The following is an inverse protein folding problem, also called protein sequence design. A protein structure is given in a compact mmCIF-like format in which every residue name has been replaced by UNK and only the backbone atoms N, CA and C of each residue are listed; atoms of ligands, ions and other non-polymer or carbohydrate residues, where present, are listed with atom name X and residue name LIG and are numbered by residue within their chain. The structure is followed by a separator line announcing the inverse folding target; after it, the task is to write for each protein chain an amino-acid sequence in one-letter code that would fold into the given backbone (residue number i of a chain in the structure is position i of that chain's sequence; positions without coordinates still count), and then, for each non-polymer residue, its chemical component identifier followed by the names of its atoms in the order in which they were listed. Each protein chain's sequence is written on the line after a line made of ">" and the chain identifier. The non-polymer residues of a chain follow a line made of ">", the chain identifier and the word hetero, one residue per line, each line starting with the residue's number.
data_IF_341780258898
#
_entry.id   IF_341780258898
#
_cell.length_a   1.000
_cell.length_b   1.000
_cell.length_c   1.000
_cell.angle_alpha   90.00
_cell.angle_beta   90.00
_cell.angle_gamma   90.00
#
_symmetry.space_group_name_H-M   'P 1'
#
loop_
_entity.id
_entity.type
_entity.pdbx_description
1 polymer ?
#
# COMPACT_ATOMS: atom_id res chain seq x y z
N UNK A 1 -3.59 -1.86 57.52
CA UNK A 1 -2.83 -2.70 57.56
C UNK A 1 -2.32 -3.34 56.32
N UNK A 2 -0.92 -3.84 56.07
CA UNK A 2 -0.25 -3.11 56.04
C UNK A 2 0.47 -2.43 55.14
N UNK A 3 0.88 -0.92 55.11
CA UNK A 3 1.75 -0.02 53.71
C UNK A 3 3.39 -0.97 54.37
N UNK A 4 4.28 -1.50 53.49
CA UNK A 4 5.58 -1.19 53.27
C UNK A 4 6.60 -1.64 51.94
N UNK A 5 6.82 -1.08 51.05
CA UNK A 5 8.65 -1.69 50.42
C UNK A 5 8.32 -1.20 49.11
N UNK A 6 8.50 0.50 48.97
CA UNK A 6 8.85 0.81 47.73
C UNK A 6 9.70 1.70 47.75
N UNK A 7 10.96 1.16 48.38
CA UNK A 7 12.47 2.73 48.38
C UNK A 7 13.83 1.91 48.42
N UNK A 8 13.89 0.92 47.66
CA UNK A 8 14.98 0.32 47.66
C UNK A 8 15.74 0.14 46.07
N UNK A 9 15.01 0.87 44.71
CA UNK A 9 15.18 0.55 43.93
C UNK A 9 15.98 2.02 42.97
N UNK A 10 16.14 3.33 43.53
CA UNK A 10 16.51 4.42 43.48
C UNK A 10 17.95 4.57 43.03
N UNK A 11 19.09 3.98 44.19
CA UNK A 11 20.42 4.11 44.18
C UNK A 11 21.25 3.29 43.53
N UNK A 12 20.68 2.09 42.55
CA UNK A 12 21.49 1.24 41.62
C UNK A 12 21.62 2.04 40.42
N UNK A 13 20.69 2.50 40.15
CA UNK A 13 20.66 3.40 38.96
C UNK A 13 21.23 4.82 38.37
N UNK A 14 21.76 5.20 39.47
CA UNK A 14 22.55 6.29 39.87
C UNK A 14 23.93 6.30 39.92
N UNK A 15 24.58 4.76 40.16
CA UNK A 15 26.08 4.67 40.46
C UNK A 15 26.78 4.17 39.18
N UNK A 16 25.68 3.35 37.78
CA UNK A 16 26.01 2.61 36.75
C UNK A 16 26.41 4.22 35.76
N UNK A 17 25.37 5.46 36.25
CA UNK A 17 25.75 6.44 35.07
C UNK A 17 27.52 7.55 35.08
N UNK A 18 27.21 7.24 37.06
CA UNK A 18 28.81 7.68 37.01
C UNK A 18 30.50 6.84 36.71
N UNK A 19 29.97 5.90 36.44
CA UNK A 19 31.02 4.80 35.83
C UNK A 19 31.25 4.79 34.08
N UNK A 20 30.53 5.23 33.42
CA UNK A 20 30.62 5.61 31.74
C UNK A 20 31.21 7.18 31.54
N UNK A 21 31.32 8.19 32.61
CA UNK A 21 31.94 9.31 32.11
C UNK A 21 33.11 9.23 32.94
N UNK A 22 33.58 8.67 33.34
CA UNK A 22 35.20 8.65 33.82
C UNK A 22 35.96 7.51 32.66
N UNK A 23 35.51 6.73 32.10
CA UNK A 23 35.95 6.16 31.29
C UNK A 23 36.01 7.07 30.21
N UNK A 24 35.28 8.13 29.53
CA UNK A 24 35.78 8.45 28.43
C UNK A 24 36.54 9.52 28.52
N UNK A 25 36.60 10.26 29.70
CA UNK A 25 37.85 11.58 30.02
C UNK A 25 39.45 11.19 29.88
N UNK A 26 39.35 9.67 30.42
CA UNK A 26 40.87 9.23 30.32
C UNK A 26 41.43 8.79 29.14
N UNK A 27 40.56 8.25 27.78
CA UNK A 27 41.14 7.89 26.56
C UNK A 27 41.41 9.09 25.72
N UNK A 28 41.05 10.30 25.69
CA UNK A 28 41.75 11.72 25.03
C UNK A 28 43.31 12.21 25.50
N UNK A 29 43.86 11.78 26.72
CA UNK A 29 45.10 12.42 27.24
C UNK A 29 46.22 11.79 26.67
N UNK A 30 46.01 10.11 26.06
CA UNK A 30 46.85 9.38 25.86
C UNK A 30 47.08 9.58 24.22
N UNK A 31 46.28 10.17 23.08
CA UNK A 31 46.49 10.53 21.92
C UNK A 31 47.21 11.79 21.34
N UNK A 32 47.81 12.74 22.09
CA UNK A 32 48.18 13.97 22.40
C UNK A 32 50.04 14.28 22.31
N UNK A 33 50.56 12.91 22.71
CA UNK A 33 51.69 12.59 23.55
C UNK A 33 52.87 11.92 22.31
N UNK A 34 52.33 11.66 21.31
CA UNK A 34 53.00 11.33 19.98
C UNK A 34 53.67 11.68 18.60
N UNK A 35 53.06 13.13 19.12
CA UNK A 35 53.62 13.81 17.81
C UNK A 35 54.31 15.20 17.77
N UNK A 36 55.64 14.91 18.30
CA UNK A 36 56.48 15.91 18.48
C UNK A 36 57.95 15.93 18.44
N UNK A 37 58.42 16.32 17.08
CA UNK A 37 59.60 17.08 16.46
C UNK A 37 60.13 15.77 15.74
N UNK A 38 60.77 16.93 14.74
CA UNK A 38 61.60 16.47 13.52
C UNK A 38 61.74 17.73 12.93
N UNK A 39 62.42 18.89 12.59
CA UNK A 39 62.55 19.73 11.66
C UNK A 39 63.95 19.67 11.79
N UNK A 40 64.14 19.04 9.95
CA UNK A 40 65.37 19.56 9.57
C UNK A 40 65.61 20.05 7.66
N UNK A 41 65.83 21.15 7.69
CA UNK A 41 66.31 21.53 6.58
C UNK A 41 67.12 20.99 5.25
N UNK A 42 66.78 20.50 4.23
CA UNK A 42 67.81 20.61 3.27
C UNK A 42 67.13 21.36 1.95
N UNK A 43 67.93 22.65 2.10
CA UNK A 43 67.72 23.37 0.91
C UNK A 43 67.80 22.84 -0.42
N UNK A 44 67.20 23.68 -1.52
CA UNK A 44 67.67 23.66 -2.99
C UNK A 44 68.46 22.81 -3.79
N UNK A 45 68.20 21.94 -4.68
CA UNK A 45 68.66 21.99 -6.30
C UNK A 45 67.64 21.31 -7.12
N UNK A 46 66.81 21.72 -8.43
CA UNK A 46 66.48 21.40 -9.07
C UNK A 46 65.61 22.06 -9.70
N UNK A 47 65.41 23.38 -10.13
CA UNK A 47 65.42 24.11 -11.53
C UNK A 47 66.07 23.46 -12.62
N UNK A 48 65.69 22.46 -13.70
CA UNK A 48 65.68 22.72 -14.84
C UNK A 48 65.45 20.96 -15.21
N UNK A 49 64.19 20.39 -15.62
CA UNK A 49 63.45 19.59 -16.19
C UNK A 49 62.05 18.95 -16.11
N UNK A 50 61.15 20.41 -16.29
CA UNK A 50 59.73 20.89 -16.63
C UNK A 50 59.49 21.05 -17.70
N UNK A 51 59.97 21.12 -18.85
CA UNK A 51 59.76 20.71 -20.21
C UNK A 51 60.21 20.09 -21.21
N UNK A 52 59.48 18.53 -21.46
CA UNK A 52 59.23 17.96 -22.01
C UNK A 52 58.64 16.63 -22.15
N UNK A 53 57.15 16.37 -22.23
CA UNK A 53 56.73 15.50 -22.48
C UNK A 53 54.95 16.33 -22.07
N UNK A 54 54.79 17.02 -22.99
CA UNK A 54 53.51 17.09 -23.30
C UNK A 54 53.24 16.13 -24.25
N UNK A 55 53.57 14.88 -24.15
CA UNK A 55 53.15 13.99 -25.22
C UNK A 55 51.36 13.76 -26.05
N UNK A 56 51.16 14.47 -26.85
CA UNK A 56 50.23 14.32 -27.78
C UNK A 56 49.79 12.86 -27.58
N UNK A 57 48.20 13.07 -27.03
CA UNK A 57 47.59 11.39 -26.64
C UNK A 57 46.92 11.46 -27.99
N UNK A 58 47.56 11.61 -29.28
CA UNK A 58 46.42 10.85 -30.14
C UNK A 58 46.02 9.52 -29.95
N UNK A 59 44.96 9.65 -29.05
CA UNK A 59 45.00 7.77 -29.48
C UNK A 59 45.02 7.32 -30.79
N UNK A 60 45.76 6.91 -31.39
CA UNK A 60 45.92 6.45 -32.66
C UNK A 60 44.39 5.72 -32.65
N UNK A 61 43.47 5.82 -33.57
CA UNK A 61 42.45 5.11 -33.96
C UNK A 61 42.83 3.68 -34.82
N UNK A 62 42.07 2.55 -33.72
CA UNK A 62 42.71 1.52 -33.77
C UNK A 62 41.51 1.41 -35.35
N UNK A 63 41.75 0.36 -36.38
CA UNK A 63 40.86 0.28 -37.26
C UNK A 63 41.46 -1.56 -37.94
N UNK A 64 40.23 -2.17 -38.16
CA UNK A 64 40.21 -3.23 -38.64
C UNK A 64 39.96 -3.17 -40.34
N UNK A 65 40.64 -3.34 -41.55
CA UNK A 65 40.66 -3.85 -42.79
C UNK A 65 39.40 -5.12 -42.98
N UNK A 66 38.91 -5.13 -43.46
CA UNK A 66 37.70 -6.80 -44.13
C UNK A 66 37.69 -6.82 -45.70
N UNK A 67 38.34 -7.94 -45.99
CA UNK A 67 37.88 -8.35 -47.20
C UNK A 67 36.33 -8.81 -47.56
N UNK A 68 35.89 -8.76 -48.44
CA UNK A 68 34.33 -8.86 -49.01
C UNK A 68 33.58 -9.72 -48.44
N UNK A 69 34.42 -10.94 -48.64
CA UNK A 69 33.89 -12.15 -48.17
C UNK A 69 33.77 -12.45 -46.42
N UNK A 70 34.45 -11.44 -45.65
CA UNK A 70 34.69 -11.31 -44.36
C UNK A 70 33.32 -10.58 -43.69
N UNK A 71 33.30 -9.25 -45.04
CA UNK A 71 32.11 -8.35 -44.37
C UNK A 71 30.67 -8.68 -44.69
N UNK A 72 30.38 -9.89 -45.06
CA UNK A 72 29.11 -10.56 -45.41
C UNK A 72 28.66 -11.10 -43.93
N UNK A 73 29.86 -11.53 -42.91
CA UNK A 73 29.85 -11.88 -41.87
C UNK A 73 28.79 -10.93 -40.79
N UNK A 74 29.27 -9.85 -41.05
CA UNK A 74 29.23 -8.30 -40.41
C UNK A 74 27.04 -7.74 -40.59
N UNK A 75 26.63 -7.64 -39.76
CA UNK A 75 25.79 -6.64 -39.94
C UNK A 75 25.72 -5.17 -39.51
N UNK A 76 25.45 -4.16 -40.63
CA UNK A 76 25.80 -2.44 -39.97
C UNK A 76 24.67 -1.81 -40.15
N UNK A 77 24.29 -0.86 -39.56
CA UNK A 77 23.06 -0.02 -39.39
C UNK A 77 23.20 1.24 -39.21
N UNK A 78 22.55 2.42 -39.45
CA UNK A 78 22.56 3.79 -38.63
C UNK A 78 22.47 3.56 -36.82
N UNK A 79 23.22 4.69 -36.72
CA UNK A 79 23.22 4.71 -35.28
C UNK A 79 21.53 5.57 -35.34
N UNK A 80 20.55 5.08 -34.67
CA UNK A 80 18.88 5.60 -34.61
C UNK A 80 18.69 6.66 -33.28
N UNK A 81 17.78 6.98 -32.66
CA UNK A 81 16.99 7.39 -31.51
C UNK A 81 16.15 7.04 -31.06
N UNK A 82 16.43 6.11 -29.98
CA UNK A 82 15.47 5.60 -29.71
C UNK A 82 15.01 5.40 -27.50
N UNK A 83 13.77 5.67 -27.33
CA UNK A 83 13.44 6.55 -25.84
C UNK A 83 13.44 5.12 -25.13
N UNK A 84 14.39 5.67 -24.32
CA UNK A 84 14.70 5.16 -22.67
C UNK A 84 13.80 5.73 -21.62
N UNK A 85 13.52 4.48 -21.23
CA UNK A 85 12.43 4.67 -20.10
C UNK A 85 13.38 4.44 -18.72
N UNK A 86 13.25 5.21 -17.25
CA UNK A 86 14.11 4.68 -15.90
C UNK A 86 13.14 4.05 -15.65
N UNK A 87 13.06 3.11 -15.17
CA UNK A 87 12.44 1.72 -14.88
C UNK A 87 13.27 1.82 -13.25
N UNK A 88 12.18 1.96 -12.15
CA UNK A 88 12.51 0.97 -10.80
C UNK A 88 11.48 -0.15 -10.34
N UNK A 89 12.38 -1.06 -9.74
CA UNK A 89 11.62 -2.52 -9.43
C UNK A 89 11.63 -1.99 -8.06
N UNK A 90 10.59 -2.35 -7.41
CA UNK A 90 10.55 -2.99 -6.02
C UNK A 90 9.39 -4.13 -5.67
N UNK A 91 9.62 -4.69 -4.69
CA UNK A 91 9.09 -5.59 -4.17
C UNK A 91 8.16 -5.46 -2.97
N UNK A 92 7.16 -6.15 -2.82
CA UNK A 92 6.37 -5.84 -1.70
C UNK A 92 5.28 -7.51 -1.78
N UNK A 93 4.00 -7.17 -0.98
CA UNK A 93 2.96 -8.31 -0.87
C UNK A 93 1.89 -7.69 -1.15
N UNK A 94 0.44 -8.06 -1.87
CA UNK A 94 -0.43 -8.12 -1.98
C UNK A 94 -1.30 -7.82 -1.09
N UNK A 95 -2.18 -6.98 -0.36
CA UNK A 95 -3.11 -7.04 0.68
C UNK A 95 -4.78 -6.26 0.36
N UNK A 96 -5.77 -6.99 1.55
CA UNK A 96 -6.94 -5.83 0.98
C UNK A 96 -6.39 -4.45 0.82
N UNK A 97 -7.62 -3.67 -0.01
CA UNK A 97 -8.11 -2.45 -0.07
C UNK A 97 -8.95 -2.47 1.29
N UNK A 98 -8.05 -1.69 2.18
CA UNK A 98 -8.64 -2.02 3.48
C UNK A 98 -9.91 -0.37 3.59
N UNK A 99 -9.90 0.54 2.46
CA UNK A 99 -11.34 1.03 2.21
C UNK A 99 -12.21 0.75 1.67
N UNK A 100 -11.99 -0.58 1.08
CA UNK A 100 -13.12 -1.47 0.60
C UNK A 100 -13.17 -2.71 1.70
N UNK A 101 -13.14 -2.69 2.82
CA UNK A 101 -12.78 -3.68 3.82
C UNK A 101 -13.38 -3.07 4.96
N UNK A 102 -14.79 -3.85 5.76
CA UNK A 102 -15.58 -3.27 6.43
C UNK A 102 -16.01 -4.74 7.71
N UNK A 103 -15.37 -4.67 8.65
CA UNK A 103 -16.00 -5.46 10.01
C UNK A 103 -17.55 -5.16 10.04
N UNK A 104 -17.84 -6.02 10.38
CA UNK A 104 -19.31 -6.15 10.78
C UNK A 104 -19.45 -6.87 12.23
N UNK A 105 -20.18 -5.20 12.75
CA UNK A 105 -20.29 -5.69 14.13
C UNK A 105 -21.69 -5.84 14.55
N UNK A 106 -22.73 -6.40 15.38
CA UNK A 106 -24.00 -5.65 16.17
C UNK A 106 -23.67 -4.15 16.48
N UNK A 107 -24.71 -3.75 16.75
CA UNK A 107 -25.11 -2.32 17.11
C UNK A 107 -25.58 -2.79 18.49
N UNK A 108 -25.72 -3.64 18.80
CA UNK A 108 -26.61 -4.18 20.35
C UNK A 108 -25.93 -5.67 21.18
N UNK A 109 -25.45 -5.55 21.96
CA UNK A 109 -25.12 -6.86 22.71
C UNK A 109 -26.28 -7.42 22.41
N UNK A 110 -25.66 -9.32 22.33
CA UNK A 110 -26.53 -10.01 22.14
C UNK A 110 -25.59 -11.52 22.05
N UNK A 111 -26.33 -12.96 21.93
CA UNK A 111 -25.84 -14.13 22.15
C UNK A 111 -26.06 -14.33 20.74
N UNK A 112 -25.14 -14.68 19.70
CA UNK A 112 -25.54 -14.86 18.32
C UNK A 112 -26.45 -16.63 18.51
N UNK A 113 -27.61 -16.16 17.40
CA UNK A 113 -28.29 -17.31 17.12
C UNK A 113 -28.16 -18.31 16.03
N UNK A 114 -27.59 -17.22 14.89
CA UNK A 114 -27.03 -18.05 13.37
C UNK A 114 -26.44 -16.98 13.17
N UNK A 115 -25.42 -18.10 12.13
CA UNK A 115 -24.56 -16.98 11.06
C UNK A 115 -24.94 -17.99 9.97
N UNK A 116 -25.20 -17.19 8.50
CA UNK A 116 -25.55 -17.65 7.76
C UNK A 116 -24.35 -17.92 6.56
N UNK A 117 -23.23 -16.87 6.50
CA UNK A 117 -22.36 -17.42 5.50
C UNK A 117 -21.40 -17.75 6.19
N UNK A 118 -20.20 -18.24 4.85
CA UNK A 118 -19.37 -18.50 5.38
C UNK A 118 -17.98 -18.23 4.66
N UNK A 119 -16.78 -17.90 4.90
CA UNK A 119 -15.74 -17.37 4.52
C UNK A 119 -15.56 -18.05 2.91
N UNK A 120 -15.52 -17.20 2.09
CA UNK A 120 -15.22 -16.96 0.76
C UNK A 120 -16.89 -16.94 -0.09
N UNK A 121 -17.61 -16.83 0.97
CA UNK A 121 -19.26 -16.42 0.06
C UNK A 121 -19.31 -14.85 -0.61
N UNK A 122 -19.71 -15.18 -1.82
CA UNK A 122 -20.20 -13.67 -1.81
C UNK A 122 -21.44 -13.11 -0.80
N UNK A 123 -21.29 -12.04 -0.73
CA UNK A 123 -22.44 -11.16 -0.37
C UNK A 123 -23.44 -9.90 -0.61
N UNK A 124 -24.29 -9.51 -1.05
CA UNK A 124 -25.05 -8.08 -1.19
C UNK A 124 -25.36 -7.21 -0.11
N UNK A 125 -25.01 -6.12 -0.49
CA UNK A 125 -25.28 -4.66 0.67
C UNK A 125 -27.31 -5.11 1.14
N UNK A 126 -26.89 -5.66 2.35
CA UNK A 126 -28.58 -5.75 3.32
C UNK A 126 -28.91 -7.11 3.68
N UNK A 127 -28.12 -8.21 2.75
CA UNK A 127 -28.19 -9.94 2.98
C UNK A 127 -27.48 -9.76 4.76
N UNK A 128 -28.87 -10.76 4.83
CA UNK A 128 -28.49 -10.78 6.75
C UNK A 128 -27.32 -11.77 7.19
N UNK A 129 -26.69 -11.32 7.56
CA UNK A 129 -25.13 -12.50 8.10
C UNK A 129 -25.14 -13.17 9.13
N UNK A 130 -26.02 -12.81 10.18
CA UNK A 130 -26.24 -13.14 11.28
C UNK A 130 -27.40 -12.83 12.05
N UNK A 131 -27.92 -13.51 13.10
CA UNK A 131 -28.81 -12.78 14.23
C UNK A 131 -28.49 -13.07 15.12
N UNK A 132 -28.75 -11.99 16.48
CA UNK A 132 -28.84 -12.26 17.72
C UNK A 132 -29.72 -12.26 18.28
N UNK A 133 -29.84 -13.08 19.66
CA UNK A 133 -31.40 -12.79 20.44
C UNK A 133 -30.11 -11.50 21.63
N UNK A 134 -31.31 -10.40 21.51
CA UNK A 134 -31.06 -9.16 21.87
C UNK A 134 -32.06 -8.86 22.80
N UNK A 135 -31.36 -8.65 24.25
CA UNK A 135 -32.45 -8.28 25.62
C UNK A 135 -32.71 -7.17 25.65
N UNK A 136 -31.70 -6.11 24.96
CA UNK A 136 -32.57 -4.74 24.60
C UNK A 136 -33.27 -4.24 23.72
N UNK A 137 -33.63 -5.26 22.42
CA UNK A 137 -35.03 -5.27 21.90
C UNK A 137 -36.05 -6.17 22.09
N UNK A 138 -35.82 -7.01 22.82
CA UNK A 138 -36.62 -7.56 24.23
C UNK A 138 -37.68 -6.41 24.74
N UNK A 139 -36.97 -5.81 25.88
CA UNK A 139 -37.18 -4.65 26.66
C UNK A 139 -38.09 -3.46 25.82
N UNK A 140 -37.77 -3.36 24.93
CA UNK A 140 -37.66 -2.14 23.63
C UNK A 140 -39.44 -2.51 23.46
N UNK A 141 -39.55 -4.35 22.75
CA UNK A 141 -40.67 -4.36 22.68
C UNK A 141 -41.67 -4.54 23.89
N UNK A 142 -41.50 -4.99 24.88
CA UNK A 142 -41.93 -5.04 25.64
C UNK A 142 -42.79 -4.13 26.40
N UNK A 143 -41.67 -2.59 26.45
CA UNK A 143 -42.23 -1.56 26.88
C UNK A 143 -43.48 -0.70 25.88
N UNK A 144 -43.08 -1.48 24.67
CA UNK A 144 -44.02 -1.07 23.47
C UNK A 144 -45.42 -1.52 23.54
N UNK A 145 -45.98 -3.13 23.80
CA UNK A 145 -46.93 -3.75 24.51
C UNK A 145 -47.35 -2.60 25.68
N UNK A 146 -46.95 -2.71 26.74
CA UNK A 146 -47.34 -1.75 27.60
C UNK A 146 -47.88 -0.58 27.46
N UNK A 147 -47.04 -0.04 26.66
CA UNK A 147 -47.70 1.85 26.38
C UNK A 147 -48.76 1.36 25.91
N UNK A 148 -49.07 0.91 24.48
CA UNK A 148 -50.42 0.59 23.86
C UNK A 148 -51.83 0.35 24.65
N UNK A 149 -51.22 -0.79 25.78
CA UNK A 149 -52.10 -0.84 26.67
C UNK A 149 -52.42 0.26 27.46
N UNK A 150 -51.64 1.06 28.04
CA UNK A 150 -52.03 2.07 29.06
C UNK A 150 -52.91 3.16 27.70
N UNK A 151 -52.42 3.17 26.52
CA UNK A 151 -53.27 4.30 25.31
C UNK A 151 -54.23 3.78 25.32
N UNK A 152 -54.28 2.60 25.32
CA UNK A 152 -56.16 1.84 24.68
C UNK A 152 -56.66 2.28 26.25
N UNK A 153 -56.11 1.97 27.16
CA UNK A 153 -57.53 2.26 28.56
C UNK A 153 -57.37 3.65 28.33
N UNK A 154 -56.41 4.51 28.57
CA UNK A 154 -57.15 5.91 28.91
C UNK A 154 -57.92 6.97 27.53
N UNK A 155 -57.53 6.08 26.59
CA UNK A 155 -58.89 6.09 25.27
C UNK A 155 -59.84 5.98 25.64
N UNK A 156 -60.03 4.59 26.16
CA UNK A 156 -61.69 4.41 26.72
C UNK A 156 -61.76 5.41 27.76
N UNK A 157 -60.99 5.41 28.64
CA UNK A 157 -61.60 6.30 29.63
C UNK A 157 -62.14 7.28 29.34
N UNK A 158 -61.42 8.51 29.08
CA UNK A 158 -61.59 9.55 27.66
C UNK A 158 -62.99 9.39 27.04
N UNK A 159 -63.38 8.32 26.02
CA UNK A 159 -64.52 8.17 25.43
C UNK A 159 -65.34 8.45 26.22
N UNK A 160 -65.52 7.64 27.50
CA UNK A 160 -66.40 7.36 28.27
C UNK A 160 -66.95 8.73 29.07
N UNK A 161 -66.20 9.32 29.54
CA UNK A 161 -66.33 10.69 30.34
C UNK A 161 -66.30 11.57 29.43
N UNK A 162 -66.23 11.88 28.20
CA UNK A 162 -67.08 12.48 27.16
C UNK A 162 -68.22 12.52 27.19
N UNK A 163 -68.73 11.03 26.61
CA UNK A 163 -70.14 11.08 27.04
C UNK A 163 -70.57 11.07 27.85
N UNK A 164 -70.17 10.76 28.88
CA UNK A 164 -71.03 11.14 30.41
C UNK A 164 -71.25 12.77 30.63
N UNK A 165 -70.12 13.71 30.03
CA UNK A 165 -70.13 14.86 30.11
C UNK A 165 -71.70 15.36 29.02
N UNK A 166 -71.66 14.91 28.21
CA UNK A 166 -72.97 15.13 27.27
C UNK A 166 -73.91 14.88 27.81
N UNK A 167 -74.15 13.84 28.50
CA UNK A 167 -75.21 13.52 29.68
C UNK A 167 -75.40 14.06 30.77
N UNK A 168 -75.07 15.34 30.97
CA UNK A 168 -75.12 15.90 32.36
C UNK A 168 -74.30 14.74 33.78
N UNK A 169 -73.75 13.77 33.45
CA UNK A 169 -73.07 12.71 34.17
C UNK A 169 -71.63 13.21 34.97
N UNK A 170 -71.06 13.98 34.04
CA UNK A 170 -69.33 14.23 34.17
C UNK A 170 -69.03 15.33 35.12
N UNK A 171 -68.20 16.01 35.42
CA UNK A 171 -67.66 17.25 35.35
C UNK A 171 -66.69 17.83 34.47
N UNK A 172 -66.39 18.79 34.05
CA UNK A 172 -65.70 19.56 32.61
C UNK A 172 -63.98 19.44 33.42
N UNK A 173 -63.59 19.18 34.59
CA UNK A 173 -62.66 18.80 35.38
C UNK A 173 -62.13 17.21 35.05
N UNK A 174 -62.87 16.82 34.87
CA UNK A 174 -62.98 15.00 34.97
C UNK A 174 -62.35 14.68 32.92
N UNK A 175 -63.08 15.19 32.17
CA UNK A 175 -62.87 15.39 31.09
C UNK A 175 -61.45 15.91 30.37
N UNK A 176 -61.13 16.84 31.41
CA UNK A 176 -59.72 17.60 30.96
C UNK A 176 -58.39 16.72 31.71
N UNK A 177 -58.66 16.43 32.59
CA UNK A 177 -58.10 15.49 33.14
C UNK A 177 -57.81 14.01 32.29
N UNK A 178 -58.82 13.16 32.20
CA UNK A 178 -58.77 12.45 30.98
C UNK A 178 -58.11 12.61 30.03
N UNK A 179 -58.31 14.08 29.30
CA UNK A 179 -57.50 14.23 27.99
C UNK A 179 -56.10 14.42 28.60
N UNK A 180 -55.47 14.94 29.71
CA UNK A 180 -54.06 15.37 30.04
C UNK A 180 -53.71 14.08 29.93
N UNK A 181 -54.36 12.95 30.39
CA UNK A 181 -53.64 11.38 30.33
C UNK A 181 -53.79 10.79 29.41
N UNK A 182 -54.53 11.20 28.46
CA UNK A 182 -54.38 10.06 27.11
C UNK A 182 -53.35 11.26 26.28
N UNK A 183 -53.37 11.86 26.28
CA UNK A 183 -52.25 12.89 25.54
C UNK A 183 -50.73 12.28 26.15
N UNK A 184 -50.43 12.22 27.18
CA UNK A 184 -49.40 11.78 28.08
C UNK A 184 -49.14 10.45 27.72
N UNK A 185 -50.34 9.23 27.94
CA UNK A 185 -50.39 7.89 27.46
C UNK A 185 -49.82 7.91 25.47
N UNK A 186 -50.35 8.58 24.76
CA UNK A 186 -49.94 8.98 23.28
C UNK A 186 -48.96 9.14 23.36
N UNK A 187 -48.57 9.95 23.97
CA UNK A 187 -46.42 10.79 23.75
C UNK A 187 -45.69 9.44 24.34
N UNK A 188 -46.09 8.91 25.25
CA UNK A 188 -45.46 7.51 25.76
C UNK A 188 -45.22 6.06 24.73
N UNK A 189 -46.46 6.08 24.46
CA UNK A 189 -46.37 4.82 23.14
C UNK A 189 -45.56 5.55 22.26
N UNK A 190 -45.79 6.62 21.54
CA UNK A 190 -44.93 7.15 20.15
C UNK A 190 -43.33 7.26 20.31
N UNK A 191 -43.38 7.70 21.81
CA UNK A 191 -41.51 7.02 22.19
C UNK A 191 -41.11 5.43 22.45
N UNK A 192 -42.02 4.83 22.91
CA UNK A 192 -41.39 3.51 22.79
C UNK A 192 -41.82 2.50 21.44
N UNK A 193 -42.61 3.50 20.29
CA UNK A 193 -42.52 3.15 18.90
C UNK A 193 -41.54 3.29 18.00
N UNK A 194 -40.91 4.70 18.01
CA UNK A 194 -39.74 5.17 17.85
C UNK A 194 -38.28 4.07 18.44
N UNK A 195 -38.64 3.34 19.94
CA UNK A 195 -37.66 2.72 20.37
C UNK A 195 -37.37 1.73 19.36
N UNK A 196 -38.59 0.95 19.35
CA UNK A 196 -38.47 -0.11 18.08
C UNK A 196 -38.04 0.03 16.98
N UNK A 197 -37.72 1.10 16.71
CA UNK A 197 -37.63 1.25 15.34
C UNK A 197 -36.28 1.95 15.41
N UNK A 198 -35.62 1.96 16.40
CA UNK A 198 -34.16 2.04 16.47
C UNK A 198 -33.49 1.02 16.29
N UNK A 199 -34.08 -0.23 16.26
CA UNK A 199 -33.54 -1.71 16.02
C UNK A 199 -33.83 -2.17 15.10
N UNK A 200 -34.59 -1.39 13.56
CA UNK A 200 -34.16 -1.37 12.49
C UNK A 200 -35.47 -2.25 12.20
N UNK A 201 -36.24 -2.45 13.15
CA UNK A 201 -38.35 -3.10 13.25
C UNK A 201 -38.44 -1.69 12.10
N UNK A 202 -39.53 -2.05 11.04
CA UNK A 202 -40.43 -1.93 10.22
C UNK A 202 -41.49 -1.15 10.61
N UNK A 203 -42.40 -0.14 10.16
CA UNK A 203 -43.92 -0.17 11.12
C UNK A 203 -44.85 -1.20 10.79
N UNK A 204 -44.50 -2.32 9.62
CA UNK A 204 -45.34 -3.21 9.33
C UNK A 204 -44.91 -4.53 10.44
N UNK A 205 -43.77 -4.56 11.01
CA UNK A 205 -43.33 -5.57 11.64
C UNK A 205 -43.91 -4.77 13.15
N UNK A 206 -43.56 -3.60 13.59
CA UNK A 206 -44.46 -2.98 14.83
C UNK A 206 -46.05 -3.32 15.13
N UNK A 207 -46.54 -2.91 13.90
CA UNK A 207 -47.83 -2.90 13.74
C UNK A 207 -48.31 -4.81 14.58
N UNK A 208 -47.66 -5.35 13.44
CA UNK A 208 -47.50 -6.92 13.78
C UNK A 208 -46.82 -7.05 15.76
N UNK A 209 -46.17 -7.09 16.22
CA UNK A 209 -45.92 -6.94 17.63
C UNK A 209 -47.46 -6.61 18.45
N UNK A 210 -47.67 -5.26 18.03
CA UNK A 210 -48.62 -5.24 18.67
C UNK A 210 -50.44 -5.75 18.47
N UNK A 211 -50.48 -6.61 17.61
CA UNK A 211 -51.55 -7.20 17.28
C UNK A 211 -51.30 -8.38 17.63
N UNK A 212 -50.79 -9.28 17.32
CA UNK A 212 -49.83 -10.71 18.18
C UNK A 212 -49.76 -10.43 19.77
N UNK A 213 -49.75 -9.49 19.93
CA UNK A 213 -48.75 -9.28 21.61
C UNK A 213 -47.68 -10.00 21.80
N UNK A 214 -47.07 -10.85 20.97
CA UNK A 214 -45.45 -11.30 21.03
C UNK A 214 -44.33 -10.67 20.76
N UNK A 215 -43.19 -10.92 21.65
CA UNK A 215 -42.35 -10.17 21.65
C UNK A 215 -41.03 -11.15 20.93
N UNK A 216 -40.06 -10.83 19.88
CA UNK A 216 -39.22 -11.48 19.80
C UNK A 216 -37.78 -10.72 19.89
N UNK A 217 -37.21 -11.56 20.59
CA UNK A 217 -35.52 -11.09 20.74
C UNK A 217 -34.42 -10.98 19.67
N UNK A 218 -34.74 -11.44 18.67
CA UNK A 218 -34.30 -11.78 17.36
C UNK A 218 -34.03 -10.67 16.88
N UNK A 219 -32.89 -9.75 16.94
CA UNK A 219 -31.99 -8.93 15.98
C UNK A 219 -31.59 -9.50 14.68
N UNK A 220 -31.61 -9.12 13.31
CA UNK A 220 -31.08 -8.95 11.93
C UNK A 220 -29.70 -8.20 11.99
N UNK A 221 -28.75 -8.43 11.60
CA UNK A 221 -27.54 -8.28 11.12
C UNK A 221 -26.86 -7.88 9.72
N UNK A 222 -27.41 -6.83 9.23
CA UNK A 222 -27.50 -6.97 7.68
C UNK A 222 -25.97 -6.64 7.07
N UNK A 223 -25.25 -6.99 6.09
CA UNK A 223 -24.09 -6.41 5.42
C UNK A 223 -24.37 -5.10 5.03
N UNK A 224 -23.65 -4.28 5.60
CA UNK A 224 -22.67 -2.87 4.81
C UNK A 224 -22.41 -2.36 3.39
N UNK A 225 -22.01 -3.85 2.79
CA UNK A 225 -21.67 -3.42 2.03
C UNK A 225 -21.61 -4.59 0.86
N UNK A 226 -22.02 -5.06 -0.10
CA UNK A 226 -21.58 -5.75 -1.07
C UNK A 226 -20.24 -6.38 -1.21
N UNK A 227 -19.91 -7.84 -1.35
CA UNK A 227 -18.38 -8.34 -1.14
C UNK A 227 -18.59 -9.69 -0.91
N UNK A 228 -17.55 -10.06 -0.55
CA UNK A 228 -16.69 -11.49 -0.60
C UNK A 228 -16.34 -11.97 1.80
N UNK A 229 -16.90 -12.62 2.16
CA UNK A 229 -16.86 -12.40 3.26
C UNK A 229 -15.04 -13.46 3.68
N UNK A 230 -14.30 -12.19 4.10
CA UNK A 230 -13.06 -12.54 4.44
C UNK A 230 -12.73 -13.56 5.65
N UNK A 231 -13.52 -13.11 6.51
CA UNK A 231 -13.31 -13.89 7.94
C UNK A 231 -14.61 -13.98 8.23
N UNK A 232 -14.53 -15.09 9.21
CA UNK A 232 -15.72 -15.30 10.10
C UNK A 232 -15.16 -15.81 11.15
N UNK A 233 -15.66 -15.17 12.03
CA UNK A 233 -15.96 -15.56 13.67
C UNK A 233 -17.26 -15.94 14.69
N UNK A 234 -18.16 -15.34 13.81
CA UNK A 234 -19.65 -15.60 14.04
C UNK A 234 -19.95 -16.78 14.43
N UNK A 235 -20.09 -17.60 15.54
CA UNK A 235 -20.90 -18.87 15.99
C UNK A 235 -21.61 -18.79 16.85
N UNK A 236 -22.53 -19.75 16.57
CA UNK A 236 -23.74 -19.89 17.34
C UNK A 236 -23.95 -20.04 19.02
N UNK A 237 -24.41 -19.50 19.88
CA UNK A 237 -24.32 -19.53 21.13
C UNK A 237 -23.08 -18.02 21.87
N UNK A 238 -22.29 -17.60 20.27
CA UNK A 238 -20.33 -16.58 20.76
C UNK A 238 -21.67 -15.08 21.40
N UNK A 239 -21.06 -14.79 22.39
CA UNK A 239 -21.67 -13.71 23.26
C UNK A 239 -20.75 -12.75 22.13
N UNK A 240 -21.59 -11.40 21.50
CA UNK A 240 -21.11 -10.67 20.67
C UNK A 240 -21.46 -9.40 21.46
N UNK A 241 -20.47 -7.90 21.30
CA UNK A 241 -20.85 -6.47 22.25
C UNK A 241 -20.34 -5.92 21.07
N UNK A 242 -21.12 -4.76 20.92
CA UNK A 242 -20.07 -3.74 19.80
C UNK A 242 -18.82 -3.32 20.13
N UNK A 243 -18.20 -3.36 18.65
CA UNK A 243 -17.13 -2.81 18.74
C UNK A 243 -15.91 -3.53 19.18
N UNK A 244 -16.39 -5.12 19.95
CA UNK A 244 -15.34 -5.99 20.54
C UNK A 244 -14.93 -6.67 19.42
N UNK A 245 -13.43 -6.73 19.23
CA UNK A 245 -12.81 -7.60 18.34
C UNK A 245 -12.61 -9.17 19.33
N UNK A 246 -12.86 -10.41 18.02
CA UNK A 246 -12.78 -10.17 16.89
C UNK A 246 -14.11 -9.87 16.23
N UNK A 247 -14.29 -9.06 15.26
CA UNK A 247 -15.65 -8.84 14.67
C UNK A 247 -16.25 -10.19 14.01
N UNK A 248 -17.48 -10.26 14.09
CA UNK A 248 -18.33 -11.80 13.41
C UNK A 248 -17.76 -12.19 12.52
N UNK A 249 -17.98 -10.60 11.26
CA UNK A 249 -17.72 -10.86 10.34
C UNK A 249 -17.09 -9.75 9.66
N UNK A 250 -15.69 -10.01 8.06
CA UNK A 250 -14.65 -9.12 7.95
C UNK A 250 -15.58 -9.51 6.33
N UNK A 251 -15.86 -8.34 5.12
CA UNK A 251 -16.65 -8.10 4.45
C UNK A 251 -15.75 -7.65 3.05
N UNK A 252 -14.91 -7.83 2.32
CA UNK A 252 -14.36 -6.75 1.74
C UNK A 252 -14.80 -6.98 0.31
N UNK A 253 -14.91 -5.92 -0.40
CA UNK A 253 -15.07 -5.38 -2.27
C UNK A 253 -13.60 -5.78 -2.69
N UNK A 254 -13.45 -6.95 -3.46
CA UNK A 254 -12.34 -7.42 -4.22
C UNK A 254 -11.87 -6.84 -5.52
N UNK A 255 -12.56 -5.90 -5.90
CA UNK A 255 -12.27 -5.48 -7.45
C UNK A 255 -11.29 -4.78 -7.20
N UNK A 256 -10.57 -4.27 -6.13
CA UNK A 256 -9.06 -3.35 -5.84
C UNK A 256 -8.55 -3.70 -4.97
N UNK A 257 -7.51 -4.02 -4.97
CA UNK A 257 -6.27 -4.38 -3.97
C UNK A 257 -5.02 -3.72 -3.68
N UNK A 258 -4.82 -3.55 -2.40
CA UNK A 258 -3.14 -2.61 -2.43
C UNK A 258 -2.31 -3.73 -2.69
N UNK A 259 -1.00 -2.83 -3.21
CA UNK A 259 0.12 -3.56 -3.47
C UNK A 259 1.00 -2.57 -2.44
N UNK A 260 1.97 -3.29 -1.15
CA UNK A 260 2.75 -2.44 -0.10
C UNK A 260 3.78 -2.98 -0.37
N UNK A 261 4.87 -1.75 -1.14
CA UNK A 261 5.76 -2.55 -1.04
C UNK A 261 6.93 -1.40 -0.35
N UNK A 262 8.11 -2.04 0.33
CA UNK A 262 9.35 -1.28 1.05
C UNK A 262 10.15 -0.92 -0.31
N UNK A 263 10.03 0.63 -0.54
CA UNK A 263 11.51 0.64 -1.27
C UNK A 263 12.56 1.26 -0.41
N UNK A 264 13.85 1.22 -1.22
CA UNK A 264 15.03 1.68 -0.66
C UNK A 264 15.30 3.15 -0.62
N UNK A 265 15.87 3.74 0.54
CA UNK A 265 15.74 5.18 1.02
C UNK A 265 16.45 5.75 -0.30
N UNK A 266 17.07 5.76 -1.24
CA UNK A 266 17.56 5.88 -1.99
C UNK A 266 17.01 6.18 -3.00
N UNK A 267 15.85 5.14 -3.39
CA UNK A 267 14.84 5.22 -4.81
C UNK A 267 14.02 6.09 -4.39
N UNK A 268 13.80 6.62 -2.90
CA UNK A 268 12.52 7.21 -2.34
C UNK A 268 12.33 8.49 -3.07
N UNK A 269 13.11 9.57 -3.52
CA UNK A 269 12.47 10.42 -4.43
C UNK A 269 12.05 10.29 -6.14
N UNK A 270 11.68 9.14 -6.26
CA UNK A 270 11.72 8.71 -7.58
C UNK A 270 10.23 8.50 -7.37
N UNK A 271 9.32 7.93 -6.34
CA UNK A 271 8.03 7.45 -6.02
C UNK A 271 7.50 8.64 -5.69
N UNK A 272 6.27 9.13 -6.39
CA UNK A 272 5.53 10.11 -6.23
C UNK A 272 3.96 9.42 -6.58
N UNK A 273 2.77 10.26 -5.86
CA UNK A 273 1.58 10.00 -6.22
C UNK A 273 0.77 10.15 -7.67
N UNK A 274 -0.07 9.00 -7.57
CA UNK A 274 -0.29 9.12 -9.10
C UNK A 274 0.44 8.49 -10.32
N UNK A 275 1.78 8.07 -9.83
CA UNK A 275 2.41 7.22 -10.50
C UNK A 275 1.79 6.14 -11.60
N UNK A 276 1.68 5.59 -12.48
CA UNK A 276 1.31 3.90 -12.82
C UNK A 276 1.92 3.56 -12.21
N UNK A 277 1.98 2.14 -11.90
CA UNK A 277 2.30 0.78 -11.80
C UNK A 277 2.34 -0.65 -12.73
N UNK A 278 2.93 -1.07 -12.85
CA UNK A 278 2.80 -2.85 -13.26
C UNK A 278 3.49 -3.49 -12.57
N UNK A 279 2.33 -4.03 -11.98
CA UNK A 279 2.16 -5.65 -10.73
C UNK A 279 2.47 -7.07 -11.78
N UNK A 280 3.63 -7.58 -11.04
CA UNK A 280 3.77 -9.25 -12.01
C UNK A 280 3.61 -9.85 -10.61
N UNK A 281 2.91 -10.46 -10.13
CA UNK A 281 2.62 -11.66 -9.43
C UNK A 281 2.88 -13.37 -9.92
N UNK A 282 3.99 -13.60 -8.89
CA UNK A 282 4.53 -15.02 -9.44
C UNK A 282 3.49 -16.10 -10.04
N UNK A 283 2.25 -16.20 -9.32
CA UNK A 283 1.08 -17.17 -9.05
C UNK A 283 0.64 -16.70 -10.57
N UNK A 284 0.61 -15.60 -10.97
CA UNK A 284 0.63 -15.31 -12.55
C UNK A 284 1.37 -14.67 -13.77
N UNK A 285 2.21 -15.58 -14.12
CA UNK A 285 3.36 -14.77 -14.80
C UNK A 285 2.89 -14.28 -15.70
N UNK A 286 2.00 -14.88 -16.76
CA UNK A 286 1.29 -14.51 -18.18
C UNK A 286 0.69 -12.98 -17.87
N UNK A 287 0.03 -13.00 -16.55
CA UNK A 287 -0.55 -11.80 -16.16
C UNK A 287 -0.03 -10.45 -16.08
N UNK A 288 -0.22 -9.07 -16.27
CA UNK A 288 0.13 -8.09 -15.70
C UNK A 288 -0.81 -7.27 -15.45
N UNK A 289 -0.68 -7.12 -13.77
CA UNK A 289 -2.05 -5.79 -13.53
C UNK A 289 -1.46 -4.56 -13.44
N UNK A 290 -2.92 -3.54 -13.45
CA UNK A 290 -1.90 -2.31 -13.39
C UNK A 290 -2.96 -1.54 -12.13
N UNK A 291 -2.27 -0.57 -11.80
CA UNK A 291 -2.70 0.07 -11.33
C UNK A 291 -2.12 1.48 -11.08
N UNK A 292 -2.07 2.31 -9.75
CA UNK A 292 -1.14 3.37 -9.86
C UNK A 292 -0.73 3.59 -7.89
N UNK A 293 0.30 4.67 -7.98
CA UNK A 293 0.96 4.88 -6.40
C UNK A 293 -0.36 5.88 -5.98
N UNK A 294 -1.15 4.90 -4.52
CA UNK A 294 -1.91 6.00 -4.12
C UNK A 294 -1.30 6.48 -2.70
N UNK A 295 0.00 6.07 -1.92
CA UNK A 295 0.48 6.55 -1.07
C UNK A 295 1.79 6.38 -1.30
N UNK A 296 2.75 7.56 -0.64
CA UNK A 296 3.90 7.58 -0.32
C UNK A 296 4.36 7.92 0.75
N UNK A 297 4.60 7.09 1.45
CA UNK A 297 5.21 6.93 3.36
C UNK A 297 6.10 8.25 3.69
N UNK A 298 5.26 9.24 4.56
CA UNK A 298 6.12 10.24 4.97
C UNK A 298 7.37 10.10 5.82
N UNK A 299 7.71 8.47 6.42
CA UNK A 299 8.74 7.76 7.18
C UNK A 299 9.56 6.82 6.27
N UNK A 300 10.43 6.85 6.64
CA UNK A 300 11.47 5.97 6.74
C UNK A 300 11.90 5.23 7.65
N UNK A 301 11.47 3.93 7.83
CA UNK A 301 11.79 2.87 8.62
C UNK A 301 13.51 2.80 9.31
N UNK A 302 13.71 3.20 10.27
CA UNK A 302 15.20 3.68 10.92
C UNK A 302 16.07 1.99 11.08
N UNK A 303 15.13 0.90 10.99
CA UNK A 303 16.26 -0.69 11.12
C UNK A 303 16.37 -0.96 9.55
N UNK A 304 15.42 -0.34 8.45
CA UNK A 304 15.32 -1.38 6.95
C UNK A 304 15.44 -0.20 5.90
N UNK A 305 16.06 1.00 6.75
CA UNK A 305 16.31 2.14 5.49
C UNK A 305 15.30 1.88 4.20
N UNK A 306 13.87 1.69 4.76
CA UNK A 306 12.45 1.63 3.91
C UNK A 306 11.62 2.67 3.60
N UNK A 307 10.91 3.00 2.82
CA UNK A 307 9.91 4.32 2.55
C UNK A 307 8.55 2.39 1.95
N UNK A 308 8.11 2.86 3.13
CA UNK A 308 6.43 2.64 2.07
C UNK A 308 5.68 3.07 0.88
N UNK A 309 5.81 2.37 0.33
CA UNK A 309 4.62 2.65 -0.95
C UNK A 309 3.68 2.06 -1.48
N UNK A 310 2.30 2.43 -1.19
CA UNK A 310 1.24 1.64 -1.40
C UNK A 310 0.53 2.10 -3.25
N UNK A 311 0.39 1.36 -3.60
CA UNK A 311 -0.48 1.55 -4.70
C UNK A 311 -1.81 0.59 -4.82
N UNK A 312 -2.90 1.03 -5.61
CA UNK A 312 -4.16 0.64 -6.03
C UNK A 312 -4.18 -0.11 -7.20
N UNK A 313 -4.52 -1.34 -6.80
CA UNK A 313 -3.99 -2.35 -8.18
C UNK A 313 -5.88 -2.87 -8.43
N UNK A 314 -6.46 -2.53 -9.94
CA UNK A 314 -7.44 -3.37 -10.47
C UNK A 314 -7.29 -4.62 -10.70
N UNK A 315 -7.78 -5.76 -10.05
CA UNK A 315 -8.38 -6.68 -10.24
C UNK A 315 -10.12 -7.42 -10.22
N UNK A 316 -10.42 -6.94 -11.57
CA UNK A 316 -11.74 -7.22 -11.88
C UNK A 316 -12.18 -8.57 -11.85
N UNK A 317 -10.97 -9.92 -11.78
CA UNK A 317 -11.58 -11.20 -12.28
C UNK A 317 -11.28 -11.70 -10.69
N UNK A 318 -10.59 -11.21 -9.92
CA UNK A 318 -10.33 -11.59 -8.01
C UNK A 318 -9.69 -12.22 -8.35
N UNK A 319 -8.64 -12.45 -9.08
CA UNK A 319 -7.10 -13.63 -9.18
C UNK A 319 -6.43 -13.17 -7.59
N UNK A 320 -6.38 -12.01 -7.46
CA UNK A 320 -5.06 -11.80 -5.93
C UNK A 320 -5.64 -12.13 -4.79
N UNK A 321 -4.67 -12.55 -4.22
CA UNK A 321 -5.19 -12.80 -2.78
C UNK A 321 -3.80 -11.72 -1.62
N UNK A 322 -5.26 -11.59 -0.85
CA UNK A 322 -3.69 -10.90 0.49
C UNK A 322 -2.48 -11.85 0.93
N UNK A 323 -1.39 -11.40 0.86
CA UNK A 323 -0.26 -12.28 1.37
C UNK A 323 0.43 -12.67 0.26
N UNK A 324 0.01 -12.44 -1.23
CA UNK A 324 1.28 -13.13 -2.31
C UNK A 324 1.84 -11.58 -2.49
N UNK A 325 3.12 -12.62 -2.61
CA UNK A 325 4.02 -11.63 -2.94
C UNK A 325 3.94 -11.06 -4.41
N UNK A 326 4.72 -9.81 -4.48
CA UNK A 326 4.56 -8.89 -5.97
C UNK A 326 5.71 -8.21 -6.18
N UNK A 327 5.82 -7.73 -7.70
CA UNK A 327 6.87 -6.81 -7.95
C UNK A 327 6.24 -6.09 -8.92
N UNK A 328 6.03 -4.73 -8.36
CA UNK A 328 5.76 -3.43 -9.44
C UNK A 328 6.97 -2.23 -10.00
N UNK A 329 6.87 -2.38 -11.39
CA UNK A 329 7.59 -1.61 -11.88
C UNK A 329 6.93 -0.65 -12.09
N UNK A 330 7.35 0.35 -11.99
CA UNK A 330 7.64 2.13 -11.99
C UNK A 330 8.20 2.45 -12.74
N UNK A 331 7.78 3.57 -13.78
CA UNK A 331 7.90 4.44 -14.94
C UNK A 331 8.78 5.74 -14.21
N UNK A 332 9.93 5.86 -14.01
CA UNK A 332 10.09 7.33 -13.20
C UNK A 332 10.70 8.22 -14.32
N UNK A 333 10.14 9.19 -14.05
CA UNK A 333 10.15 10.62 -14.95
C UNK A 333 10.25 10.27 -16.67
N UNK A 334 10.25 11.28 -17.33
CA UNK A 334 10.11 11.24 -18.48
C UNK A 334 10.69 10.28 -19.45
N UNK A 335 10.16 9.59 -20.27
CA UNK A 335 11.35 9.22 -21.37
C UNK A 335 12.55 10.04 -22.34
N UNK A 336 13.51 9.58 -22.07
CA UNK A 336 14.72 9.89 -22.44
C UNK A 336 14.84 9.70 -24.06
N UNK A 337 14.72 10.66 -24.74
CA UNK A 337 15.37 10.49 -26.20
C UNK A 337 16.47 10.21 -26.47
N UNK A 338 17.38 9.46 -26.65
CA UNK A 338 18.83 9.75 -26.86
C UNK A 338 19.09 8.87 -27.79
N UNK A 339 20.47 9.00 -28.30
CA UNK A 339 21.29 7.89 -29.57
C UNK A 339 21.21 5.99 -28.87
N UNK A 340 21.32 5.47 -29.92
CA UNK A 340 20.72 3.96 -29.50
C UNK A 340 22.14 2.98 -30.70
N UNK A 341 22.31 1.95 -30.28
CA UNK A 341 22.58 0.68 -30.99
C UNK A 341 22.20 -0.29 -30.65
N UNK A 342 21.48 -1.07 -31.33
CA UNK A 342 21.88 -2.41 -30.52
C UNK A 342 22.56 -3.24 -29.99
N UNK A 343 22.11 -3.79 -28.74
CA UNK A 343 23.34 -4.07 -27.39
C UNK A 343 24.53 -4.66 -28.33
N UNK A 344 24.13 -6.03 -28.63
CA UNK A 344 25.14 -7.12 -29.31
C UNK A 344 26.47 -5.58 -30.33
N UNK A 345 25.79 -4.30 -30.66
CA UNK A 345 26.79 -3.53 -31.22
C UNK A 345 28.12 -3.06 -30.41
N UNK A 346 27.48 -3.44 -28.87
CA UNK A 346 28.66 -2.56 -27.68
C UNK A 346 29.46 -3.51 -27.75
N UNK A 347 30.33 -3.66 -27.49
CA UNK A 347 32.05 -4.52 -27.30
C UNK A 347 32.31 -4.13 -26.21
N UNK A 348 32.42 -5.09 -24.68
CA UNK A 348 32.93 -4.91 -23.38
C UNK A 348 34.32 -5.17 -23.76
N UNK A 349 35.75 -4.37 -23.74
CA UNK A 349 36.67 -4.93 -23.48
C UNK A 349 37.57 -5.44 -22.58
N UNK A 350 38.64 -6.28 -22.64
CA UNK A 350 39.68 -6.59 -21.38
C UNK A 350 39.74 -5.58 -20.14
N UNK A 351 40.11 -4.23 -21.00
CA UNK A 351 40.44 -3.36 -19.79
C UNK A 351 39.12 -2.69 -19.46
N UNK A 352 37.77 -2.95 -19.31
CA UNK A 352 36.51 -2.67 -18.76
C UNK A 352 36.05 -1.47 -20.00
N UNK A 353 36.34 -1.02 -21.02
CA UNK A 353 35.63 0.09 -21.83
C UNK A 353 34.88 -0.66 -22.45
N UNK A 354 33.72 0.22 -22.45
CA UNK A 354 32.43 0.19 -23.78
C UNK A 354 33.24 0.46 -25.57
N UNK A 355 33.08 0.14 -26.39
CA UNK A 355 33.76 0.50 -27.68
C UNK A 355 32.33 -0.04 -28.79
N UNK A 356 32.25 0.25 -29.92
CA UNK A 356 31.67 0.82 -31.09
C UNK A 356 32.39 -0.04 -32.22
N UNK A 357 32.10 -0.57 -33.02
CA UNK A 357 33.08 -0.61 -34.50
C UNK A 357 32.32 0.30 -35.40
N UNK A 358 32.73 2.06 -36.27
CA UNK A 358 32.08 2.46 -36.49
C UNK A 358 32.64 2.25 -38.43
N UNK A 359 31.98 2.16 -39.58
CA UNK A 359 32.49 2.23 -40.59
C UNK A 359 31.82 3.44 -41.53
N UNK A 360 32.27 3.83 -42.81
CA UNK A 360 32.11 4.42 -43.46
C UNK A 360 31.74 4.22 -45.04
N UNK A 361 32.94 2.88 -45.23
CA UNK A 361 33.07 2.24 -46.63
C UNK A 361 32.25 0.87 -46.38
N UNK A 362 32.09 0.23 -45.25
CA UNK A 362 32.18 -0.96 -45.09
C UNK A 362 33.14 -2.38 -45.50
N UNK A 363 34.37 -1.29 -45.24
CA UNK A 363 35.54 -2.16 -45.45
C UNK A 363 36.98 -1.71 -44.38
N UNK A 364 36.74 -0.62 -43.33
CA UNK A 364 37.60 0.19 -42.70
C UNK A 364 36.52 0.04 -41.61
N UNK A 365 36.69 -0.79 -40.66
CA UNK A 365 35.92 -0.27 -39.67
C UNK A 365 36.72 0.05 -38.56
N UNK A 366 36.66 1.30 -37.78
CA UNK A 366 37.19 2.00 -36.92
C UNK A 366 36.37 1.91 -35.00
N UNK A 367 37.57 1.35 -34.23
CA UNK A 367 37.36 1.45 -33.34
C UNK A 367 37.27 2.63 -32.36
N UNK A 368 35.71 2.89 -31.62
CA UNK A 368 35.76 4.38 -30.55
C UNK A 368 35.17 3.74 -29.79
N UNK A 369 35.59 4.09 -28.48
CA UNK A 369 35.24 4.47 -27.29
C UNK A 369 33.94 4.84 -27.13
N UNK A 370 32.97 4.69 -26.00
CA UNK A 370 31.25 5.06 -26.28
C UNK A 370 31.62 5.20 -24.81
N UNK A 371 30.11 5.95 -24.47
CA UNK A 371 29.83 5.73 -22.88
C UNK A 371 28.35 5.03 -23.22
N UNK A 372 28.03 4.12 -22.35
CA UNK A 372 27.08 3.52 -22.60
C UNK A 372 25.97 4.16 -21.01
N UNK A 373 24.74 4.19 -21.45
CA UNK A 373 23.94 4.55 -20.55
C UNK A 373 22.98 3.00 -20.23
N UNK A 374 21.71 3.72 -20.18
CA UNK A 374 20.39 2.68 -20.00
C UNK A 374 20.47 1.53 -21.36
N UNK A 375 20.29 0.12 -20.52
CA UNK A 375 19.98 -0.93 -21.94
C UNK A 375 18.55 -1.48 -21.72
N UNK A 376 17.76 -1.42 -22.71
CA UNK A 376 16.60 -1.90 -22.70
C UNK A 376 15.85 -2.56 -24.04
N UNK A 377 15.00 -3.24 -23.99
CA UNK A 377 14.45 -3.83 -25.25
C UNK A 377 15.59 -4.70 -25.90
N UNK A 378 16.91 -4.63 -26.19
CA UNK A 378 18.02 -4.86 -26.58
C UNK A 378 18.68 -3.71 -27.52
N UNK A 379 18.41 -2.68 -27.00
CA UNK A 379 19.23 -1.60 -27.17
C UNK A 379 20.00 -0.98 -26.16
N UNK A 380 21.04 -0.12 -26.59
CA UNK A 380 22.09 0.62 -25.83
C UNK A 380 22.01 1.74 -25.95
N UNK A 381 21.52 2.47 -24.51
CA UNK A 381 21.63 4.38 -25.04
C UNK A 381 23.19 4.60 -25.05
N UNK A 382 23.43 5.53 -25.84
CA UNK A 382 24.96 6.00 -26.34
C UNK A 382 24.25 7.50 -25.37
N UNK A 383 25.57 7.93 -24.68
CA UNK A 383 25.67 9.14 -23.83
C UNK A 383 26.73 9.79 -24.63
N UNK A 384 27.57 9.46 -25.10
CA UNK A 384 28.73 9.83 -25.73
C UNK A 384 29.56 9.25 -26.71
N UNK A 385 30.02 9.37 -27.46
CA UNK A 385 31.23 8.82 -28.70
C UNK A 385 30.60 8.25 -29.89
N UNK A 386 29.21 8.83 -30.20
CA UNK A 386 28.34 8.46 -31.43
C UNK A 386 27.67 10.01 -31.92
N UNK A 387 27.47 10.22 -33.41
CA UNK A 387 26.48 10.82 -33.80
C UNK A 387 25.65 10.09 -34.52
N UNK A 388 24.58 10.80 -34.93
CA UNK A 388 23.15 10.93 -35.37
C UNK A 388 23.22 10.27 -36.83
N UNK A 389 23.31 9.36 -37.67
CA UNK A 389 23.10 8.66 -38.67
C UNK A 389 24.78 7.71 -39.01
N UNK A 390 25.54 8.06 -38.30
CA UNK A 390 26.93 7.13 -38.45
C UNK A 390 27.03 5.99 -38.21
N UNK A 391 27.18 5.13 -39.50
CA UNK A 391 27.02 3.72 -39.76
C UNK A 391 27.82 2.49 -38.39
N UNK A 392 27.74 1.99 -38.27
CA UNK A 392 28.15 1.34 -36.82
C UNK A 392 27.79 -0.29 -37.20
N UNK A 393 28.44 -1.33 -36.65
CA UNK A 393 28.39 -2.92 -36.89
C UNK A 393 27.06 -2.66 -35.90
N UNK A 394 25.60 -3.60 -36.41
CA UNK A 394 25.16 -4.28 -35.21
C UNK A 394 24.93 -5.27 -34.96
N UNK A 395 26.01 -6.24 -35.74
CA UNK A 395 25.63 -7.50 -35.55
C UNK A 395 27.44 -7.97 -35.67
N UNK A 396 27.97 -8.95 -34.85
CA UNK A 396 29.37 -9.49 -34.92
C UNK A 396 30.31 -8.34 -34.92
N UNK A 397 30.72 -7.58 -33.79
CA UNK A 397 31.55 -6.10 -33.52
C UNK A 397 32.58 -7.19 -32.48
N UNK A 398 31.86 -8.44 -31.76
CA UNK A 398 32.92 -8.89 -31.08
C UNK A 398 34.26 -9.68 -31.95
N UNK A 399 33.95 -10.40 -33.23
CA UNK A 399 34.53 -10.72 -34.23
C UNK A 399 35.94 -9.86 -34.25
N UNK A 400 35.67 -8.36 -34.51
CA UNK A 400 36.25 -7.44 -35.08
C UNK A 400 37.34 -7.11 -33.38
N UNK A 401 37.26 -6.97 -32.62
CA UNK A 401 37.33 -6.57 -31.54
C UNK A 401 38.67 -7.78 -31.18
N UNK A 402 38.23 -8.98 -31.83
CA UNK A 402 38.88 -10.48 -31.42
C UNK A 402 40.57 -10.21 -32.37
N UNK A 403 39.99 -9.79 -33.68
CA UNK A 403 40.79 -9.95 -34.73
C UNK A 403 41.42 -8.43 -35.01
N UNK A 404 41.57 -7.41 -33.99
CA UNK A 404 42.25 -6.77 -33.53
C UNK A 404 43.65 -6.99 -32.69
N UNK A 405 42.82 -7.67 -31.74
CA UNK A 405 43.93 -8.46 -30.47
C UNK A 405 44.67 -9.30 -30.76
N UNK A 406 44.13 -9.97 -32.01
CA UNK A 406 45.13 -10.85 -32.74
C UNK A 406 46.12 -10.37 -33.77
N UNK A 407 46.50 -8.96 -33.92
CA UNK A 407 47.47 -8.15 -34.50
C UNK A 407 46.93 -8.49 -36.07
N UNK A 408 45.97 -9.33 -36.37
CA UNK A 408 45.52 -9.34 -37.89
C UNK A 408 44.68 -7.73 -38.90
N UNK A 409 45.46 -6.64 -38.58
CA UNK A 409 45.15 -5.71 -39.28
C UNK A 409 45.43 -5.86 -40.67
N UNK A 410 44.94 -5.59 -41.60
CA UNK A 410 45.34 -6.10 -42.92
C UNK A 410 46.09 -5.39 -43.25
#
# INVERSE_FOLDING_TARGET
>A
MTIFSTRKRSHAVLFVLAATVAIALFGTKLLVGLMGEGTASIEQNSSDRASQSRSDDKSQAQFVDLSEKQTGALKVGAVESHDFELLKTAVGTIDFNQNMLVQVFSQYPGKILKAFYNVGDEVKQGDILFTIDSPDLLQAESALLSSAGVLGLQTRALTRLTQLLKAGGSAQKDVDQATSDHQTAEGNFKAARNAVRIFGKTDTEIDQILGQRKVDSTLLVPCPISGKIITRNAAPGFLTQPGNAPAPYSVADLSTMWMIANVIETDAPAYRLGQEVEVRVPAYPDTIFHGHVTTVGSMIDPNTHRQLVRSEIADPQHLLRSGMFASFIIRVGEPTHSLSVPTAAVVREGDGTMTVWVTTDRRRFTKRTVKVGLQQDGWSQILEGLQSGETVVTDGAVFLSNKLLLGETG
#
